data_IF_868263130643
#
_entry.id   IF_868263130643
#
_cell.length_a   1.000
_cell.length_b   1.000
_cell.length_c   1.000
_cell.angle_alpha   90.00
_cell.angle_beta   90.00
_cell.angle_gamma   90.00
#
_symmetry.space_group_name_H-M   'P 1'
#
loop_
_entity.id
_entity.type
_entity.pdbx_description
1 polymer ?
#
# COMPACT_ATOMS: atom_id res chain seq x y z
N UNK A 1 64.43 -21.14 -49.52
CA UNK A 1 64.26 -22.50 -48.46
C UNK A 1 62.57 -22.68 -49.26
N UNK A 2 62.09 -23.34 -48.81
CA UNK A 2 60.72 -23.89 -49.52
C UNK A 2 59.54 -22.99 -48.57
N UNK A 3 58.86 -22.64 -49.39
CA UNK A 3 57.59 -21.88 -48.66
C UNK A 3 56.47 -22.52 -49.70
N UNK A 4 54.93 -22.91 -48.43
CA UNK A 4 54.17 -23.75 -48.53
C UNK A 4 53.42 -22.86 -48.58
N UNK A 5 52.16 -22.46 -49.61
CA UNK A 5 50.85 -21.80 -49.02
C UNK A 5 50.18 -22.81 -49.26
N UNK A 6 49.22 -22.65 -48.30
CA UNK A 6 47.62 -23.62 -47.88
C UNK A 6 47.06 -23.36 -46.79
N UNK A 7 45.55 -23.43 -47.60
CA UNK A 7 44.87 -23.00 -45.59
C UNK A 7 44.55 -24.25 -44.85
N UNK A 8 45.30 -25.24 -45.49
CA UNK A 8 44.94 -26.39 -44.85
C UNK A 8 46.43 -27.12 -44.15
N UNK A 9 47.09 -26.55 -43.20
CA UNK A 9 48.80 -27.25 -42.27
C UNK A 9 48.71 -29.03 -42.75
N UNK A 10 47.53 -29.34 -42.66
CA UNK A 10 47.99 -31.15 -42.44
C UNK A 10 48.10 -31.64 -44.01
N UNK A 11 47.62 -30.53 -44.87
CA UNK A 11 48.41 -30.88 -46.48
C UNK A 11 49.74 -30.70 -46.69
N UNK A 12 50.04 -30.01 -45.61
CA UNK A 12 51.38 -29.98 -45.75
C UNK A 12 52.82 -30.65 -44.93
N UNK A 13 51.56 -31.25 -43.98
CA UNK A 13 52.37 -32.07 -42.40
C UNK A 13 53.55 -33.26 -43.18
N UNK A 14 53.45 -33.37 -44.61
CA UNK A 14 54.87 -34.48 -45.12
C UNK A 14 55.81 -33.56 -45.77
N UNK A 15 55.38 -32.47 -45.93
CA UNK A 15 56.35 -31.48 -46.89
C UNK A 15 57.73 -30.68 -46.01
N UNK A 16 58.40 -30.89 -46.44
CA UNK A 16 59.86 -29.88 -45.54
C UNK A 16 59.74 -28.15 -46.30
N UNK A 17 59.31 -27.57 -45.22
CA UNK A 17 59.14 -26.17 -45.56
C UNK A 17 58.38 -25.33 -44.84
N UNK A 18 58.67 -24.04 -45.01
CA UNK A 18 57.68 -23.20 -44.11
C UNK A 18 56.08 -22.86 -44.90
N UNK A 19 55.39 -22.99 -43.77
CA UNK A 19 54.25 -22.93 -44.50
C UNK A 19 53.39 -21.69 -43.74
N UNK A 20 53.00 -21.56 -44.99
CA UNK A 20 52.41 -20.16 -45.09
C UNK A 20 50.77 -20.10 -45.52
N UNK A 21 49.38 -18.97 -44.90
CA UNK A 21 48.70 -18.95 -45.58
C UNK A 21 48.74 -18.41 -46.30
N UNK A 22 47.77 -19.06 -47.67
CA UNK A 22 47.67 -17.51 -48.58
C UNK A 22 47.07 -16.79 -48.46
N UNK A 23 46.19 -16.67 -47.58
CA UNK A 23 45.36 -15.75 -47.24
C UNK A 23 46.16 -14.21 -46.45
N UNK A 24 47.09 -14.02 -45.83
CA UNK A 24 47.86 -13.26 -45.68
C UNK A 24 49.12 -12.74 -46.52
N UNK A 25 48.76 -13.28 -47.67
CA UNK A 25 49.83 -13.02 -48.69
C UNK A 25 49.81 -11.62 -48.69
N UNK A 26 50.61 -10.50 -48.58
CA UNK A 26 51.19 -9.73 -49.49
C UNK A 26 52.14 -9.28 -50.41
N UNK A 27 53.39 -10.12 -50.50
CA UNK A 27 54.49 -9.99 -50.71
C UNK A 27 55.19 -11.31 -50.68
N UNK A 28 56.36 -11.63 -52.22
CA UNK A 28 56.85 -12.58 -52.42
C UNK A 28 57.70 -12.45 -51.37
N UNK A 29 58.40 -13.70 -50.48
CA UNK A 29 59.53 -14.12 -50.49
C UNK A 29 60.61 -14.48 -50.80
N UNK A 30 61.66 -13.33 -50.81
CA UNK A 30 62.63 -13.06 -51.67
C UNK A 30 64.00 -14.24 -51.56
N UNK A 31 63.72 -14.71 -50.47
CA UNK A 31 64.51 -15.79 -49.82
C UNK A 31 63.85 -17.59 -50.10
N UNK A 32 62.61 -17.46 -51.10
CA UNK A 32 62.09 -18.88 -50.85
C UNK A 32 63.07 -19.48 -52.61
N UNK A 33 63.22 -20.27 -52.74
CA UNK A 33 64.17 -21.24 -53.38
C UNK A 33 63.33 -22.30 -54.36
N UNK A 34 62.25 -22.02 -54.10
CA UNK A 34 60.73 -23.30 -54.40
C UNK A 34 59.55 -23.17 -53.86
N UNK A 35 58.21 -22.89 -54.42
CA UNK A 35 57.23 -22.82 -53.66
C UNK A 35 56.28 -23.70 -54.18
N UNK A 36 54.88 -24.33 -52.96
CA UNK A 36 54.49 -25.13 -53.53
C UNK A 36 52.93 -24.37 -53.26
N UNK A 37 51.92 -24.47 -53.59
CA UNK A 37 50.86 -23.68 -53.73
C UNK A 37 49.45 -24.63 -53.71
N UNK A 38 49.22 -24.90 -52.85
CA UNK A 38 47.77 -25.97 -52.74
C UNK A 38 46.22 -25.16 -53.20
N UNK A 39 45.74 -25.17 -53.65
CA UNK A 39 44.49 -24.53 -54.32
C UNK A 39 44.92 -23.26 -56.05
N UNK A 40 43.99 -22.32 -55.83
CA UNK A 40 43.58 -21.62 -56.77
C UNK A 40 43.85 -20.06 -56.04
N UNK A 41 45.63 -20.21 -56.40
CA UNK A 41 45.94 -18.17 -55.71
C UNK A 41 47.05 -17.76 -56.79
N UNK A 42 46.37 -17.30 -58.11
CA UNK A 42 47.26 -16.81 -59.19
C UNK A 42 47.79 -15.45 -58.85
N UNK A 43 47.58 -14.75 -57.78
CA UNK A 43 48.54 -13.39 -57.43
C UNK A 43 49.70 -14.01 -57.20
N UNK A 44 49.71 -15.02 -56.47
CA UNK A 44 50.86 -15.86 -55.51
C UNK A 44 51.77 -16.44 -56.35
N UNK A 45 51.46 -17.43 -57.05
CA UNK A 45 51.69 -17.81 -58.31
C UNK A 45 52.62 -16.72 -59.56
N UNK A 46 51.62 -15.61 -59.55
CA UNK A 46 52.55 -14.58 -60.69
C UNK A 46 53.50 -14.08 -60.37
N UNK A 47 53.66 -13.76 -59.06
CA UNK A 47 54.59 -12.98 -58.09
C UNK A 47 55.72 -13.58 -57.87
N UNK A 48 55.78 -15.04 -58.03
CA UNK A 48 56.58 -15.88 -57.74
C UNK A 48 57.42 -16.07 -59.02
N UNK A 49 56.55 -16.65 -60.24
CA UNK A 49 57.09 -16.62 -61.49
C UNK A 49 57.82 -15.90 -62.48
N UNK A 50 57.43 -14.46 -62.03
CA UNK A 50 58.10 -13.41 -61.87
C UNK A 50 59.48 -12.73 -61.39
N UNK A 51 59.57 -13.47 -60.63
CA UNK A 51 61.07 -13.44 -59.81
C UNK A 51 61.87 -14.70 -59.93
N UNK A 52 61.56 -15.68 -61.27
CA UNK A 52 61.89 -16.92 -61.86
C UNK A 52 62.08 -17.91 -60.56
N UNK A 53 61.50 -18.02 -59.53
CA UNK A 53 61.21 -18.81 -58.35
C UNK A 53 59.93 -20.09 -59.12
N UNK A 54 60.77 -21.65 -59.02
CA UNK A 54 59.97 -22.42 -59.15
C UNK A 54 58.53 -23.00 -58.48
N UNK A 55 57.56 -22.60 -59.16
CA UNK A 55 56.07 -23.05 -58.12
C UNK A 55 55.10 -24.28 -58.57
N UNK A 56 55.10 -24.58 -57.86
CA UNK A 56 54.12 -25.97 -58.08
C UNK A 56 52.70 -25.88 -57.29
N UNK A 57 51.91 -25.98 -58.19
CA UNK A 57 50.54 -26.27 -58.35
C UNK A 57 49.86 -27.04 -58.19
N UNK A 58 49.69 -27.42 -56.74
CA UNK A 58 48.46 -28.90 -56.44
C UNK A 58 47.45 -28.28 -55.84
N UNK A 59 46.57 -29.53 -56.62
CA UNK A 59 44.67 -29.20 -55.53
C UNK A 59 44.44 -29.28 -54.93
N UNK A 60 43.75 -28.32 -54.07
CA UNK A 60 43.13 -28.65 -52.89
C UNK A 60 42.55 -29.74 -52.69
N UNK A 61 42.62 -30.78 -52.67
CA UNK A 61 41.41 -31.80 -52.02
C UNK A 61 41.10 -30.91 -50.58
N UNK A 62 39.71 -30.32 -50.75
CA UNK A 62 38.99 -30.39 -49.45
C UNK A 62 39.27 -32.35 -48.52
N UNK A 63 39.17 -32.19 -47.10
CA UNK A 63 39.31 -33.15 -46.58
C UNK A 63 37.94 -33.86 -46.82
N UNK A 64 38.04 -35.02 -47.02
CA UNK A 64 36.30 -35.91 -47.13
C UNK A 64 36.10 -35.63 -46.27
N UNK A 65 34.82 -35.24 -45.85
CA UNK A 65 33.86 -35.09 -44.83
C UNK A 65 33.67 -36.83 -44.45
N UNK A 66 34.91 -36.83 -43.31
CA UNK A 66 34.77 -37.82 -42.62
C UNK A 66 33.09 -37.82 -41.88
N UNK A 67 32.13 -38.29 -42.39
CA UNK A 67 31.14 -37.99 -41.32
C UNK A 67 31.62 -38.94 -40.14
N UNK A 68 31.67 -37.96 -38.75
CA UNK A 68 31.79 -38.82 -37.89
C UNK A 68 30.82 -39.82 -37.73
N UNK A 69 31.90 -41.65 -37.64
CA UNK A 69 31.10 -41.96 -36.54
C UNK A 69 31.54 -41.11 -35.13
N UNK A 70 29.82 -41.68 -35.06
CA UNK A 70 30.14 -40.80 -33.61
C UNK A 70 30.40 -41.94 -33.27
N UNK A 71 31.62 -41.79 -32.49
CA UNK A 71 32.36 -42.26 -31.21
C UNK A 71 31.28 -41.71 -30.32
N UNK A 72 30.22 -42.84 -29.65
CA UNK A 72 29.62 -42.38 -28.29
C UNK A 72 30.91 -42.33 -27.56
N UNK A 73 31.93 -41.20 -27.19
CA UNK A 73 32.65 -41.45 -26.07
C UNK A 73 31.22 -40.75 -25.05
N UNK A 74 30.94 -41.87 -24.63
CA UNK A 74 30.21 -41.72 -23.46
C UNK A 74 31.34 -41.27 -22.83
N UNK A 75 31.49 -39.77 -22.56
CA UNK A 75 32.51 -39.63 -21.31
C UNK A 75 31.38 -39.83 -19.77
N UNK A 76 31.34 -40.87 -19.81
CA UNK A 76 30.31 -41.56 -18.88
C UNK A 76 31.24 -40.85 -17.23
N UNK A 77 30.18 -39.84 -16.82
CA UNK A 77 30.43 -39.51 -15.50
C UNK A 77 30.21 -40.27 -14.83
N UNK A 78 31.85 -40.44 -14.23
CA UNK A 78 31.87 -41.67 -13.34
C UNK A 78 30.59 -42.07 -11.94
N UNK A 79 30.36 -42.72 -11.97
CA UNK A 79 28.61 -43.07 -11.03
C UNK A 79 29.46 -42.15 -9.80
N UNK A 80 29.95 -42.10 -9.55
CA UNK A 80 30.74 -41.00 -8.15
C UNK A 80 30.17 -39.39 -8.33
N UNK A 81 31.00 -39.34 -9.36
CA UNK A 81 30.63 -37.80 -9.80
C UNK A 81 29.11 -37.29 -10.14
N UNK A 82 28.59 -38.81 -10.96
CA UNK A 82 27.01 -38.88 -11.07
C UNK A 82 25.77 -38.95 -9.54
N UNK A 83 26.75 -39.17 -8.25
CA UNK A 83 25.66 -39.05 -7.35
C UNK A 83 26.13 -38.03 -6.54
N UNK A 84 27.72 -37.19 -6.78
CA UNK A 84 27.76 -35.99 -6.27
C UNK A 84 26.99 -34.97 -6.96
N UNK A 85 26.88 -34.86 -8.12
CA UNK A 85 25.34 -34.04 -8.76
C UNK A 85 24.07 -33.90 -8.66
N UNK A 86 23.54 -35.55 -8.16
CA UNK A 86 22.57 -35.69 -7.96
C UNK A 86 22.20 -35.28 -6.23
N UNK A 87 23.64 -35.67 -5.57
CA UNK A 87 23.18 -34.73 -4.17
C UNK A 87 23.31 -33.49 -4.05
N UNK A 88 24.22 -32.93 -4.80
CA UNK A 88 23.74 -30.92 -5.15
C UNK A 88 22.69 -30.32 -5.41
N UNK A 89 22.19 -31.72 -6.38
CA UNK A 89 20.84 -31.35 -7.22
C UNK A 89 19.27 -31.01 -6.00
N UNK A 90 19.77 -32.56 -5.27
CA UNK A 90 18.34 -32.22 -3.95
C UNK A 90 19.25 -31.54 -2.65
N UNK A 91 20.73 -30.62 -2.37
CA UNK A 91 20.33 -29.87 -1.63
C UNK A 91 20.11 -28.89 -1.92
N UNK A 92 20.36 -28.18 -3.60
CA UNK A 92 20.02 -26.84 -3.82
C UNK A 92 18.06 -27.31 -3.82
N UNK A 93 17.39 -28.24 -4.08
CA UNK A 93 16.07 -27.98 -3.86
C UNK A 93 15.63 -27.64 -2.69
N UNK A 94 16.30 -28.38 -1.65
CA UNK A 94 16.03 -28.03 -0.04
C UNK A 94 16.55 -26.74 0.26
N UNK A 95 17.49 -25.91 -0.32
CA UNK A 95 18.00 -24.70 0.07
C UNK A 95 17.00 -23.94 -0.86
N UNK A 96 16.15 -24.26 -1.76
CA UNK A 96 15.45 -23.67 -2.44
C UNK A 96 13.96 -23.24 -1.75
N UNK A 97 13.46 -24.61 -0.98
CA UNK A 97 11.93 -24.74 -0.02
C UNK A 97 12.50 -23.87 1.20
N UNK A 98 13.65 -24.63 2.15
CA UNK A 98 13.69 -23.17 3.47
C UNK A 98 13.71 -21.91 2.80
N UNK A 99 14.57 -21.12 2.03
CA UNK A 99 14.80 -19.91 1.86
C UNK A 99 13.01 -19.93 1.04
N UNK A 100 12.41 -20.25 0.92
CA UNK A 100 10.90 -19.84 0.15
C UNK A 100 9.94 -19.93 1.79
N UNK A 101 10.34 -20.98 2.56
CA UNK A 101 9.65 -20.98 3.69
C UNK A 101 10.48 -19.93 4.90
N UNK A 102 11.88 -19.49 4.36
CA UNK A 102 12.29 -18.22 5.66
C UNK A 102 11.70 -17.08 5.14
N UNK A 103 11.18 -16.48 3.45
CA UNK A 103 10.80 -15.59 3.75
C UNK A 103 9.26 -15.35 3.22
N UNK A 104 8.38 -16.52 3.97
CA UNK A 104 6.75 -16.51 4.21
C UNK A 104 7.45 -15.87 6.02
N UNK A 105 8.24 -16.20 6.49
CA UNK A 105 8.32 -16.06 7.85
C UNK A 105 8.56 -14.69 7.81
N UNK A 106 9.58 -14.36 7.30
CA UNK A 106 9.86 -12.85 7.41
C UNK A 106 9.02 -11.61 7.21
N UNK A 107 8.03 -12.01 6.19
CA UNK A 107 6.59 -11.31 5.70
C UNK A 107 5.93 -11.27 7.10
N UNK A 108 5.87 -12.60 7.64
CA UNK A 108 4.74 -12.54 9.36
C UNK A 108 4.95 -11.80 10.04
N UNK A 109 6.69 -11.61 10.32
CA UNK A 109 7.48 -10.54 11.44
C UNK A 109 7.21 -9.34 10.72
N UNK A 110 7.70 -9.06 9.83
CA UNK A 110 7.18 -7.39 9.49
C UNK A 110 5.79 -6.78 9.43
N UNK A 111 4.51 -7.82 9.18
CA UNK A 111 3.28 -7.33 9.54
C UNK A 111 2.88 -7.49 10.50
N UNK A 112 3.71 -8.42 11.80
CA UNK A 112 3.09 -8.66 12.90
C UNK A 112 3.74 -7.24 14.11
N UNK A 113 5.00 -6.80 13.71
CA UNK A 113 6.06 -5.47 14.08
C UNK A 113 4.95 -4.13 13.63
N UNK A 114 4.35 -4.24 12.11
CA UNK A 114 3.30 -3.04 11.94
C UNK A 114 2.09 -3.31 12.88
N UNK A 115 1.40 -4.13 13.54
CA UNK A 115 0.33 -4.12 13.72
C UNK A 115 0.90 -3.93 15.70
N UNK A 116 1.93 -4.59 15.98
CA UNK A 116 2.33 -3.66 17.17
C UNK A 116 2.69 -2.57 17.14
N UNK A 117 3.39 -1.98 16.16
CA UNK A 117 3.37 0.11 16.51
C UNK A 117 2.13 0.03 16.09
N UNK A 118 0.92 0.11 16.02
CA UNK A 118 -0.47 0.52 15.71
C UNK A 118 -1.19 0.01 17.19
N UNK A 119 -0.83 -1.15 17.87
CA UNK A 119 -1.14 -1.19 19.11
C UNK A 119 -0.57 0.10 20.09
N UNK A 120 0.59 -0.28 19.95
CA UNK A 120 1.50 0.86 20.96
C UNK A 120 0.84 2.11 20.70
N UNK A 121 0.38 2.41 19.68
CA UNK A 121 -0.13 4.35 19.29
C UNK A 121 -1.54 4.14 20.17
N UNK A 122 -2.17 3.26 19.78
CA UNK A 122 -3.59 3.11 20.23
C UNK A 122 -3.73 3.06 22.04
N UNK A 123 -3.19 2.38 22.60
CA UNK A 123 -2.96 2.61 23.88
C UNK A 123 -2.26 3.75 24.73
N UNK A 124 -0.78 4.60 23.41
CA UNK A 124 -0.65 5.71 24.26
C UNK A 124 -2.23 6.29 24.42
N UNK A 125 -3.32 6.50 23.16
CA UNK A 125 -4.40 7.80 23.02
C UNK A 125 -5.00 7.15 23.85
N UNK A 126 -5.66 6.11 23.97
CA UNK A 126 -6.36 5.30 25.34
C UNK A 126 -5.96 6.02 26.65
N UNK A 127 -4.75 5.56 26.81
CA UNK A 127 -4.20 6.18 28.07
C UNK A 127 -4.24 7.56 28.20
N UNK A 128 -3.78 8.84 27.60
CA UNK A 128 -4.23 9.91 27.77
C UNK A 128 -5.79 10.02 27.71
N UNK A 129 -6.71 9.56 26.88
CA UNK A 129 -8.15 9.70 26.99
C UNK A 129 -8.39 9.13 28.38
N UNK A 130 -7.98 8.29 29.05
CA UNK A 130 -8.52 7.90 30.85
C UNK A 130 -7.68 8.71 31.35
N UNK A 131 -6.45 9.36 31.37
CA UNK A 131 -6.59 10.52 32.27
C UNK A 131 -7.04 12.27 31.86
N UNK A 132 -7.54 12.09 30.89
CA UNK A 132 -8.85 13.64 30.70
C UNK A 132 -9.83 13.29 31.15
N UNK A 133 -10.04 11.71 31.43
CA UNK A 133 -12.05 11.88 32.00
C UNK A 133 -11.50 11.36 33.33
N UNK A 134 -10.73 10.99 34.11
CA UNK A 134 -10.57 10.99 35.52
C UNK A 134 -10.19 12.51 35.65
N UNK A 135 -9.45 13.63 34.84
CA UNK A 135 -9.83 14.55 35.74
C UNK A 135 -11.22 15.32 35.48
N UNK A 136 -11.70 15.21 34.41
CA UNK A 136 -13.15 15.28 34.19
C UNK A 136 -14.16 14.90 35.24
N UNK A 137 -14.28 13.83 35.46
CA UNK A 137 -14.76 13.02 36.49
C UNK A 137 -14.67 13.48 38.37
N UNK A 138 -12.87 13.88 38.49
CA UNK A 138 -12.87 14.40 39.94
C UNK A 138 -13.02 16.05 39.79
N UNK A 139 -13.32 17.33 38.96
CA UNK A 139 -14.14 17.97 38.67
C UNK A 139 -15.56 18.29 39.05
N UNK A 140 -15.94 17.17 38.24
CA UNK A 140 -17.42 16.81 38.40
C UNK A 140 -18.05 16.47 39.74
N UNK A 141 -17.28 15.59 40.54
CA UNK A 141 -17.64 15.26 42.02
C UNK A 141 -16.86 16.60 42.53
N UNK A 142 -16.03 17.47 42.19
CA UNK A 142 -16.17 18.69 43.28
C UNK A 142 -17.20 19.42 43.05
N UNK A 143 -17.94 19.97 42.06
CA UNK A 143 -18.89 20.14 41.46
C UNK A 143 -20.20 19.82 42.73
N UNK A 144 -20.23 18.76 42.11
CA UNK A 144 -21.37 17.99 43.04
C UNK A 144 -21.34 18.21 44.43
N UNK A 145 -20.14 17.98 45.49
CA UNK A 145 -20.04 18.32 46.46
C UNK A 145 -19.99 19.38 46.96
N UNK A 146 -19.84 20.32 46.35
CA UNK A 146 -20.21 21.79 46.42
C UNK A 146 -21.11 22.33 46.55
N UNK A 147 -22.07 21.84 45.19
CA UNK A 147 -23.63 21.84 45.14
C UNK A 147 -24.48 21.47 46.71
N UNK A 148 -23.75 20.24 47.06
CA UNK A 148 -24.62 19.74 48.04
C UNK A 148 -24.39 20.32 49.21
N UNK A 149 -23.23 20.78 49.63
CA UNK A 149 -22.81 21.99 50.67
C UNK A 149 -23.81 23.35 50.48
N UNK A 150 -23.89 23.67 49.72
CA UNK A 150 -24.63 24.90 49.10
C UNK A 150 -26.29 24.67 49.41
N UNK A 151 -26.87 23.88 48.84
CA UNK A 151 -27.86 23.40 49.00
C UNK A 151 -28.33 23.09 50.50
N UNK A 152 -27.49 22.20 51.24
CA UNK A 152 -27.62 21.99 52.68
C UNK A 152 -27.54 23.61 53.40
N UNK A 153 -26.61 24.10 53.06
CA UNK A 153 -26.59 25.60 53.48
C UNK A 153 -28.13 26.60 53.94
N UNK A 154 -28.24 25.89 52.48
CA UNK A 154 -29.76 27.10 52.03
C UNK A 154 -30.96 26.15 52.93
N UNK A 155 -30.96 24.78 52.43
CA UNK A 155 -32.07 24.27 53.72
C UNK A 155 -32.06 24.95 54.96
N UNK A 156 -30.54 24.80 55.76
CA UNK A 156 -30.64 25.22 57.01
C UNK A 156 -30.90 26.91 56.88
N UNK A 157 -31.31 27.42 56.13
CA UNK A 157 -31.23 28.88 56.20
C UNK A 157 -33.11 29.20 56.02
N UNK A 158 -34.24 29.12 56.80
CA UNK A 158 -35.22 29.33 56.64
C UNK A 158 -35.80 31.19 56.69
N UNK A 159 -34.95 32.20 57.04
CA UNK A 159 -35.33 33.08 56.43
C UNK A 159 -35.05 33.65 55.40
N UNK A 160 -33.69 32.71 54.56
CA UNK A 160 -33.32 33.45 53.28
C UNK A 160 -34.36 31.88 52.08
N UNK A 161 -34.92 31.20 52.71
CA UNK A 161 -36.11 30.44 51.78
C UNK A 161 -37.34 31.25 52.06
N UNK A 162 -37.52 31.64 53.20
CA UNK A 162 -39.21 32.40 52.93
C UNK A 162 -38.54 33.79 52.34
N UNK A 163 -37.67 34.30 52.17
CA UNK A 163 -37.32 35.72 51.36
C UNK A 163 -37.53 34.83 49.84
N UNK A 164 -37.32 33.88 49.20
CA UNK A 164 -37.13 33.50 47.94
C UNK A 164 -38.43 33.04 47.53
N UNK A 165 -39.08 32.68 48.47
CA UNK A 165 -40.76 32.34 48.28
C UNK A 165 -41.40 33.33 48.14
N UNK A 166 -41.18 34.65 49.01
CA UNK A 166 -41.27 36.37 48.52
C UNK A 166 -41.48 36.55 47.88
N UNK A 167 -40.40 36.52 47.47
CA UNK A 167 -39.87 36.79 45.77
C UNK A 167 -40.56 36.30 44.57
N UNK A 168 -40.51 35.02 45.04
CA UNK A 168 -41.48 34.07 43.62
C UNK A 168 -42.91 33.96 43.57
N UNK A 169 -43.46 34.25 44.79
CA UNK A 169 -44.62 34.76 44.84
C UNK A 169 -45.16 36.28 44.18
N UNK A 170 -43.93 37.26 44.53
CA UNK A 170 -43.99 38.62 43.64
C UNK A 170 -44.18 38.57 42.29
N UNK A 171 -43.31 37.79 41.70
CA UNK A 171 -43.13 37.50 40.54
C UNK A 171 -44.35 36.62 39.79
N UNK A 172 -45.14 35.65 40.36
CA UNK A 172 -46.30 35.18 40.49
C UNK A 172 -46.96 36.36 40.14
N UNK A 173 -47.54 37.04 41.18
CA UNK A 173 -48.38 38.47 40.74
C UNK A 173 -48.22 39.19 39.66
N UNK A 174 -46.83 39.33 39.30
CA UNK A 174 -46.50 40.19 37.71
C UNK A 174 -47.07 39.22 36.76
N UNK A 175 -46.93 38.00 36.45
CA UNK A 175 -47.22 37.11 35.32
C UNK A 175 -49.34 36.91 35.41
N UNK A 176 -50.13 37.26 36.59
CA UNK A 176 -51.83 37.10 36.24
C UNK A 176 -52.36 37.50 37.76
N UNK A 177 -53.13 39.16 37.58
CA UNK A 177 -54.18 39.41 38.32
C UNK A 177 -55.32 38.58 38.10
N UNK A 178 -55.22 37.55 38.76
CA UNK A 178 -56.55 36.64 39.49
C UNK A 178 -56.84 37.28 40.64
N UNK A 179 -57.54 38.79 40.69
CA UNK A 179 -58.05 39.32 41.79
C UNK A 179 -59.88 38.30 41.53
N UNK A 180 -59.72 37.36 42.63
CA UNK A 180 -61.31 37.56 43.18
C UNK A 180 -62.06 38.58 43.64
N UNK A 181 -63.18 38.63 43.21
CA UNK A 181 -64.04 39.13 44.07
C UNK A 181 -64.47 40.50 43.42
N UNK A 182 -65.42 41.14 42.25
CA UNK A 182 -66.33 41.70 42.31
C UNK A 182 -67.02 42.05 40.76
N UNK A 183 -68.04 41.82 40.72
CA UNK A 183 -68.76 41.98 39.79
C UNK A 183 -68.49 41.54 38.44
N UNK A 184 -68.18 40.50 37.68
CA UNK A 184 -67.57 39.90 36.28
C UNK A 184 -68.12 41.07 34.87
N UNK A 185 -67.19 42.54 35.24
CA UNK A 185 -67.49 43.21 33.90
C UNK A 185 -66.91 42.50 32.66
N UNK A 186 -67.72 41.64 32.33
CA UNK A 186 -67.03 40.75 30.93
C UNK A 186 -67.74 41.36 29.48
N UNK A 187 -67.96 42.64 29.71
CA UNK A 187 -68.16 43.61 28.56
C UNK A 187 -66.72 44.12 28.62
N UNK A 188 -65.66 44.33 29.54
CA UNK A 188 -64.15 44.53 29.29
C UNK A 188 -62.79 43.44 28.78
N UNK A 189 -63.60 41.42 29.16
CA UNK A 189 -62.47 41.04 28.85
C UNK A 189 -62.28 41.15 27.52
N UNK A 190 -61.07 39.98 27.14
CA UNK A 190 -60.49 39.86 26.00
C UNK A 190 -61.75 38.79 24.78
N UNK A 191 -61.31 38.88 24.01
CA UNK A 191 -62.37 37.49 23.22
C UNK A 191 -61.73 36.11 23.79
N UNK A 192 -60.78 35.93 23.87
CA UNK A 192 -59.84 34.73 24.45
C UNK A 192 -60.48 34.37 25.74
N UNK A 193 -60.19 35.42 26.90
CA UNK A 193 -60.84 35.48 27.98
C UNK A 193 -62.29 34.74 28.30
N UNK A 194 -63.13 35.65 27.51
CA UNK A 194 -64.31 35.16 27.21
C UNK A 194 -64.33 33.76 26.50
N UNK A 195 -63.75 33.07 25.37
CA UNK A 195 -63.90 32.01 25.16
C UNK A 195 -63.51 31.07 26.39
N UNK A 196 -62.22 30.98 26.74
CA UNK A 196 -61.56 30.52 27.90
C UNK A 196 -62.94 30.27 29.24
N UNK A 197 -63.53 31.41 29.56
CA UNK A 197 -64.68 30.74 30.40
C UNK A 197 -65.87 30.74 30.21
N UNK A 198 -66.61 30.87 28.86
CA UNK A 198 -67.28 29.79 28.50
C UNK A 198 -67.36 28.21 28.30
N UNK A 199 -66.02 27.77 27.72
CA UNK A 199 -65.57 26.48 28.00
C UNK A 199 -65.27 25.80 29.46
N UNK A 200 -64.93 26.84 30.47
CA UNK A 200 -64.82 26.14 31.66
C UNK A 200 -66.39 26.54 32.11
N UNK A 201 -67.49 26.55 31.58
CA UNK A 201 -68.95 26.72 32.27
C UNK A 201 -69.22 25.37 30.96
N UNK A 202 -68.96 25.01 30.24
CA UNK A 202 -68.93 23.62 29.36
C UNK A 202 -69.70 24.67 28.52
N UNK A 203 -70.16 25.43 28.14
CA UNK A 203 -71.20 26.68 26.95
C UNK A 203 -70.38 26.56 25.78
N UNK A 204 -70.93 25.75 25.09
CA UNK A 204 -70.69 25.93 23.43
C UNK A 204 -71.13 27.22 22.67
N UNK A 205 -69.32 27.45 21.75
CA UNK A 205 -69.34 28.54 21.13
C UNK A 205 -68.93 28.82 19.59
N UNK A 206 -69.17 29.39 18.89
CA UNK A 206 -68.67 29.08 17.34
C UNK A 206 -67.66 29.50 17.30
N UNK A 207 -65.91 29.01 17.15
CA UNK A 207 -64.86 29.49 17.11
C UNK A 207 -64.33 30.94 16.62
N UNK A 208 -65.46 31.29 15.68
CA UNK A 208 -65.47 32.71 15.02
C UNK A 208 -66.00 33.59 15.56
N UNK A 209 -66.49 33.34 16.79
CA UNK A 209 -67.36 34.33 18.06
C UNK A 209 -66.90 35.73 17.60
N UNK A 210 -67.42 37.08 17.36
CA UNK A 210 -67.41 38.17 17.99
C UNK A 210 -67.62 38.27 19.36
N UNK A 211 -66.82 39.32 19.86
CA UNK A 211 -67.02 39.26 21.48
C UNK A 211 -68.50 39.84 21.84
N UNK A 212 -69.22 40.54 20.73
CA UNK A 212 -70.42 40.40 21.21
C UNK A 212 -71.56 39.66 21.12
N UNK A 213 -70.86 38.62 20.46
CA UNK A 213 -71.77 37.13 20.68
C UNK A 213 -71.18 36.53 21.62
N UNK A 214 -70.00 36.26 22.24
CA UNK A 214 -69.47 35.61 23.32
C UNK A 214 -70.42 36.29 24.50
N UNK A 215 -70.19 37.47 24.38
CA UNK A 215 -71.05 38.46 25.79
C UNK A 215 -72.50 37.98 26.07
N UNK A 216 -73.16 37.41 24.50
CA UNK A 216 -74.81 36.81 25.15
C UNK A 216 -74.74 35.63 25.20
N UNK A 217 -73.65 34.76 25.27
CA UNK A 217 -73.56 33.29 25.67
C UNK A 217 -73.25 33.57 27.32
N UNK A 218 -73.06 34.43 27.96
CA UNK A 218 -72.74 34.55 29.56
C UNK A 218 -73.99 34.47 29.77
N UNK A 219 -73.87 33.84 31.00
CA UNK A 219 -75.35 33.60 31.79
C UNK A 219 -75.72 34.64 32.57
N UNK A 220 -77.13 35.42 32.27
CA UNK A 220 -77.03 36.31 32.90
C UNK A 220 -77.75 35.84 34.34
N UNK A 221 -77.91 36.11 36.13
CA UNK A 221 -78.21 35.65 37.20
C UNK A 221 -79.14 35.94 37.09
#
# INVERSE_FOLDING_TARGET
>A
MKIIYTRIAALAALETGIIANPDYYETPNLKAKEVIIYGNYPKIQKDYESLEVPVEVRKLEEPQKMTLATVNVEVGVTPELQAVIDDAKAECEKVVEENTQLKQKIAILEQAGGNQSELLSENSRLKDAAVLADKALKDAEAQVVGIKTEFEAFKNDIPAMQARIVELEAGKSAENPATETAANDFENWSNDQLKEYLASKNIGYKPSATKAELLKLIPKE
#
